data_IF_944866175056
#
_entry.id   IF_944866175056
#
_cell.length_a   1.000
_cell.length_b   1.000
_cell.length_c   1.000
_cell.angle_alpha   90.00
_cell.angle_beta   90.00
_cell.angle_gamma   90.00
#
_symmetry.space_group_name_H-M   'P 1'
#
loop_
_entity.id
_entity.type
_entity.pdbx_description
1 polymer ?
#
# COMPACT_ATOMS: atom_id res chain seq x y z
N UNK A 1 -19.49 5.04 -36.15
CA UNK A 1 -18.61 3.68 -35.71
C UNK A 1 -19.50 2.72 -35.02
N UNK A 2 -20.30 2.54 -33.93
CA UNK A 2 -20.82 1.95 -33.61
C UNK A 2 -21.86 0.67 -34.10
N UNK A 3 -22.47 1.69 -35.38
CA UNK A 3 -23.30 1.17 -35.96
C UNK A 3 -22.52 0.16 -37.34
N UNK A 4 -21.31 0.79 -37.22
CA UNK A 4 -20.26 -0.22 -38.07
C UNK A 4 -19.80 -0.96 -37.39
N UNK A 5 -19.37 -1.92 -36.11
CA UNK A 5 -19.57 -2.40 -35.21
C UNK A 5 -20.83 -3.42 -35.08
N UNK A 6 -21.98 -3.01 -35.06
CA UNK A 6 -22.78 -3.77 -34.67
C UNK A 6 -23.34 -4.50 -36.32
N UNK A 7 -23.11 -3.83 -37.38
CA UNK A 7 -23.47 -4.30 -38.72
C UNK A 7 -22.19 -5.52 -39.32
N UNK A 8 -20.86 -4.88 -39.08
CA UNK A 8 -20.04 -6.03 -39.77
C UNK A 8 -19.42 -6.87 -39.03
N UNK A 9 -19.92 -6.29 -37.60
CA UNK A 9 -18.84 -7.68 -36.25
C UNK A 9 -19.73 -8.29 -35.60
N UNK A 10 -20.58 -7.80 -35.91
CA UNK A 10 -21.98 -8.51 -35.42
C UNK A 10 -22.20 -8.58 -33.95
N UNK A 11 -21.28 -7.69 -33.21
CA UNK A 11 -21.56 -7.84 -31.87
C UNK A 11 -22.83 -6.30 -31.01
N UNK A 12 -23.46 -6.30 -30.38
CA UNK A 12 -24.07 -5.77 -29.89
C UNK A 12 -23.26 -4.76 -29.09
N UNK A 13 -23.51 -3.68 -29.19
CA UNK A 13 -22.90 -2.38 -28.56
C UNK A 13 -23.69 -2.33 -27.65
N UNK A 14 -22.85 -2.40 -25.87
CA UNK A 14 -23.60 -1.94 -24.48
C UNK A 14 -23.65 0.07 -25.06
N UNK A 15 -24.57 0.66 -25.42
CA UNK A 15 -25.17 2.37 -25.89
C UNK A 15 -24.85 2.74 -24.09
N UNK A 16 -24.91 2.25 -23.43
CA UNK A 16 -24.82 2.79 -21.77
C UNK A 16 -23.71 2.97 -21.17
N UNK A 17 -23.02 2.15 -21.81
CA UNK A 17 -21.64 2.20 -21.06
C UNK A 17 -20.48 2.40 -22.48
N UNK A 18 -20.86 2.50 -23.34
CA UNK A 18 -19.89 3.18 -24.92
C UNK A 18 -20.46 4.68 -25.08
N UNK A 19 -19.55 5.50 -25.00
CA UNK A 19 -19.73 6.83 -25.08
C UNK A 19 -18.29 7.05 -25.98
N UNK A 20 -18.18 8.73 -26.62
CA UNK A 20 -17.12 8.78 -27.41
C UNK A 20 -17.28 10.59 -26.27
N UNK A 21 -16.20 10.87 -26.07
CA UNK A 21 -16.00 12.44 -24.81
C UNK A 21 -14.43 12.85 -24.99
N UNK A 22 -14.55 13.84 -24.38
CA UNK A 22 -13.20 14.27 -24.48
C UNK A 22 -12.17 12.80 -22.81
N UNK A 23 -11.28 13.01 -23.62
CA UNK A 23 -10.17 11.58 -22.74
C UNK A 23 -9.99 12.26 -21.30
N UNK A 24 -10.20 13.85 -21.20
CA UNK A 24 -9.84 14.27 -19.38
C UNK A 24 -11.18 13.75 -18.50
N UNK A 25 -9.98 13.20 -17.51
CA UNK A 25 -10.55 12.58 -16.09
C UNK A 25 -11.60 10.98 -16.50
N UNK A 26 -11.30 10.66 -17.84
CA UNK A 26 -12.01 9.46 -18.13
C UNK A 26 -10.98 8.60 -17.07
N UNK A 27 -11.51 7.40 -16.48
CA UNK A 27 -11.47 6.11 -15.69
C UNK A 27 -11.44 5.19 -16.78
N UNK A 28 -10.01 4.78 -17.30
CA UNK A 28 -9.89 3.46 -17.95
C UNK A 28 -9.03 2.59 -17.13
N UNK A 29 -9.09 1.21 -17.54
CA UNK A 29 -8.29 -0.19 -16.53
C UNK A 29 -7.56 1.03 -15.90
N UNK A 30 -8.51 0.70 -14.38
CA UNK A 30 -7.82 1.71 -13.16
C UNK A 30 -6.96 3.12 -13.05
N UNK A 31 -6.65 3.43 -14.57
CA UNK A 31 -5.75 4.79 -14.80
C UNK A 31 -6.72 5.97 -14.63
N UNK A 32 -6.34 6.75 -14.96
CA UNK A 32 -6.99 8.41 -15.41
C UNK A 32 -6.36 9.25 -15.96
N UNK A 33 -6.71 9.63 -17.56
CA UNK A 33 -6.12 10.83 -18.18
C UNK A 33 -6.22 11.90 -17.97
N UNK A 34 -5.56 12.39 -18.00
CA UNK A 34 -5.45 14.03 -17.47
C UNK A 34 -5.56 14.93 -18.64
N UNK A 35 -5.57 16.27 -18.63
CA UNK A 35 -5.95 17.28 -20.26
C UNK A 35 -4.33 17.19 -20.56
N UNK A 36 -2.83 17.16 -19.74
CA UNK A 36 -2.26 17.16 -20.28
C UNK A 36 -1.37 15.76 -21.15
N UNK A 37 -2.03 14.52 -21.28
CA UNK A 37 -2.27 13.55 -21.73
C UNK A 37 -1.22 12.23 -20.43
N UNK A 38 -1.01 13.01 -19.17
CA UNK A 38 -0.22 12.21 -18.12
C UNK A 38 -1.36 11.06 -17.92
N UNK A 39 -0.62 9.96 -17.77
CA UNK A 39 -1.42 8.61 -16.94
C UNK A 39 -1.30 8.75 -15.71
N UNK A 40 -2.37 8.67 -14.63
CA UNK A 40 -2.07 8.72 -13.35
C UNK A 40 -3.11 7.39 -12.76
N UNK A 41 -3.23 7.19 -11.56
CA UNK A 41 -3.94 5.90 -10.79
C UNK A 41 -5.15 7.04 -10.81
N UNK A 42 -6.18 5.41 -10.73
CA UNK A 42 -7.52 6.36 -10.93
C UNK A 42 -7.81 6.12 -8.89
N UNK A 43 -8.48 7.08 -8.51
CA UNK A 43 -8.82 7.01 -7.07
C UNK A 43 -9.06 6.03 -7.04
N UNK A 44 -10.32 4.93 -7.98
CA UNK A 44 -10.81 3.84 -7.26
C UNK A 44 -9.83 2.91 -7.38
N UNK A 45 -8.77 2.78 -7.92
CA UNK A 45 -7.52 1.79 -7.50
C UNK A 45 -6.80 1.98 -6.60
N UNK A 46 -6.24 3.34 -6.10
CA UNK A 46 -5.99 3.45 -4.83
C UNK A 46 -6.46 3.48 -3.79
N UNK A 47 -8.09 3.25 -4.06
CA UNK A 47 -8.99 2.78 -2.65
C UNK A 47 -8.45 0.97 -2.50
N UNK A 48 -8.84 0.89 -3.41
CA UNK A 48 -8.40 -0.92 -3.54
C UNK A 48 -7.17 -1.30 -2.94
N UNK A 49 -6.11 -0.56 -3.08
CA UNK A 49 -4.99 -0.77 -2.90
C UNK A 49 -5.27 -0.53 -1.10
N UNK A 50 -5.52 0.71 -0.95
CA UNK A 50 -5.56 0.80 0.80
C UNK A 50 -6.68 -0.15 1.26
N UNK A 51 -7.70 -0.51 0.57
CA UNK A 51 -8.42 -1.44 1.22
C UNK A 51 -7.57 -3.33 1.67
N UNK A 52 -6.88 -3.33 0.00
CA UNK A 52 -6.19 -4.86 0.61
C UNK A 52 -5.03 -4.57 1.53
N UNK A 53 -3.98 -3.18 1.38
CA UNK A 53 -3.18 -3.17 2.76
C UNK A 53 -3.75 -3.08 4.51
N UNK A 54 -5.05 -2.46 4.25
CA UNK A 54 -5.94 -2.88 5.73
C UNK A 54 -6.30 -4.20 6.08
N UNK A 55 -6.35 -5.09 4.97
CA UNK A 55 -6.70 -6.34 5.39
C UNK A 55 -5.25 -7.00 5.73
N UNK A 56 -4.75 -7.48 4.61
CA UNK A 56 -3.16 -7.52 4.85
C UNK A 56 -2.60 -7.14 6.41
N UNK A 57 -2.34 -5.94 6.91
CA UNK A 57 -1.60 -5.71 7.75
C UNK A 57 -2.79 -5.60 8.95
N UNK A 58 -3.78 -6.58 8.98
CA UNK A 58 -4.62 -6.57 10.02
C UNK A 58 -3.72 -7.78 11.21
N UNK A 59 -3.73 -7.41 12.37
CA UNK A 59 -3.16 -7.60 13.45
C UNK A 59 -3.86 -8.50 13.91
N UNK A 60 -5.15 -9.21 13.59
CA UNK A 60 -5.75 -10.18 13.78
C UNK A 60 -5.69 -11.83 13.18
N UNK A 61 -4.96 -11.44 12.49
CA UNK A 61 -4.53 -12.61 11.69
C UNK A 61 -3.58 -13.42 11.81
N UNK A 62 -3.73 -15.02 12.07
CA UNK A 62 -2.72 -16.24 12.63
C UNK A 62 -1.55 -16.41 11.58
N UNK A 63 -1.24 -15.26 11.01
CA UNK A 63 -0.03 -15.43 10.32
C UNK A 63 0.98 -15.07 10.76
N UNK A 64 1.93 -16.34 10.29
CA UNK A 64 3.84 -15.77 10.53
C UNK A 64 3.98 -14.86 9.80
N UNK A 65 5.16 -13.94 10.48
CA UNK A 65 6.09 -12.99 9.92
C UNK A 65 6.13 -13.40 8.44
N UNK A 66 6.75 -14.47 7.96
CA UNK A 66 6.94 -15.17 6.66
C UNK A 66 6.29 -14.86 5.98
N UNK A 67 5.21 -15.75 6.22
CA UNK A 67 3.60 -15.87 5.57
C UNK A 67 3.15 -14.23 4.98
N UNK A 68 3.32 -13.21 6.84
CA UNK A 68 3.07 -12.04 5.92
C UNK A 68 3.49 -11.01 5.06
N UNK A 69 5.02 -11.59 4.50
CA UNK A 69 5.87 -11.03 3.86
C UNK A 69 5.63 -11.79 2.96
N UNK A 70 5.10 -12.77 1.96
CA UNK A 70 4.97 -13.64 1.00
C UNK A 70 3.95 -13.26 0.18
N UNK A 71 3.30 -12.74 1.14
CA UNK A 71 1.55 -11.68 1.01
C UNK A 71 1.33 -10.76 0.31
N UNK A 72 2.36 -10.56 1.44
CA UNK A 72 2.38 -9.14 1.02
C UNK A 72 3.57 -8.53 -0.10
N UNK A 73 4.57 -9.25 -0.27
CA UNK A 73 5.40 -9.50 -1.60
C UNK A 73 4.75 -9.57 -3.26
N UNK A 74 3.69 -10.76 -2.92
CA UNK A 74 2.65 -11.37 -3.94
C UNK A 74 2.12 -10.32 -4.06
N UNK A 75 1.17 -9.52 -3.47
CA UNK A 75 0.48 -8.65 -3.84
C UNK A 75 0.73 -7.46 -3.96
N UNK A 76 2.15 -6.55 -3.35
CA UNK A 76 2.62 -5.51 -4.16
C UNK A 76 3.17 -5.58 -5.28
N UNK A 77 4.30 -6.72 -5.45
CA UNK A 77 4.68 -6.66 -6.90
C UNK A 77 3.67 -6.82 -8.34
N UNK A 78 2.86 -7.84 -8.15
CA UNK A 78 1.26 -7.71 -8.82
C UNK A 78 0.65 -6.69 -8.97
N UNK A 79 0.47 -5.63 -8.03
CA UNK A 79 -0.50 -4.62 -8.11
C UNK A 79 0.46 -3.58 -9.14
N UNK A 80 2.00 -3.21 -8.87
CA UNK A 80 3.27 -2.48 -9.05
C UNK A 80 3.34 -2.76 -10.32
N UNK A 81 3.71 -3.88 -11.12
CA UNK A 81 3.52 -4.48 -12.11
C UNK A 81 2.57 -4.08 -13.31
N UNK A 82 1.28 -4.08 -12.53
CA UNK A 82 0.31 -3.36 -13.49
C UNK A 82 0.26 -2.14 -13.26
N UNK A 83 0.65 -0.84 -12.32
CA UNK A 83 0.53 0.06 -12.32
C UNK A 83 1.75 0.90 -12.39
N UNK A 84 2.99 0.28 -12.82
CA UNK A 84 3.90 0.88 -12.80
C UNK A 84 3.81 2.22 -13.85
N UNK A 85 3.09 1.80 -15.14
CA UNK A 85 2.98 2.91 -16.48
C UNK A 85 2.43 4.25 -15.75
N UNK A 86 1.85 4.35 -14.50
CA UNK A 86 1.80 5.74 -13.50
C UNK A 86 3.31 6.74 -14.27
N UNK A 87 2.43 7.58 -14.37
CA UNK A 87 3.77 8.76 -14.46
C UNK A 87 4.01 9.76 -13.66
N UNK A 88 3.45 10.04 -12.60
CA UNK A 88 2.93 10.69 -10.88
C UNK A 88 3.40 10.13 -10.02
N UNK A 89 5.15 9.92 -10.37
CA UNK A 89 5.49 8.95 -9.00
C UNK A 89 5.26 9.49 -7.26
N UNK A 90 4.70 10.41 -7.16
CA UNK A 90 4.42 10.95 -5.90
C UNK A 90 2.88 10.53 -5.64
N UNK A 91 2.27 10.13 -6.82
CA UNK A 91 0.83 9.66 -6.01
C UNK A 91 1.19 8.53 -5.55
N UNK A 92 2.46 7.47 -5.84
CA UNK A 92 2.69 6.13 -4.86
C UNK A 92 3.68 6.42 -3.78
N UNK A 93 4.71 7.27 -3.89
CA UNK A 93 5.23 8.02 -2.66
C UNK A 93 4.33 8.18 -1.18
N UNK A 94 3.34 9.24 -1.45
CA UNK A 94 2.66 9.39 -0.01
C UNK A 94 1.97 8.11 0.09
N UNK A 95 1.66 7.43 -0.95
CA UNK A 95 1.28 5.62 0.07
C UNK A 95 2.04 4.96 0.94
N UNK A 96 3.76 5.10 0.05
CA UNK A 96 4.66 4.84 0.95
C UNK A 96 4.47 4.95 2.66
N UNK A 97 4.66 6.27 3.19
CA UNK A 97 4.42 6.56 4.39
C UNK A 97 2.97 5.89 4.87
N UNK A 98 2.07 5.85 4.15
CA UNK A 98 0.78 5.24 4.76
C UNK A 98 0.80 3.79 5.11
N UNK A 99 1.23 3.45 3.86
CA UNK A 99 1.17 2.00 3.83
C UNK A 99 2.45 1.70 5.29
N UNK A 100 3.60 2.04 4.93
CA UNK A 100 4.22 2.00 6.42
C UNK A 100 3.89 2.00 7.98
N UNK A 101 3.10 2.98 7.77
CA UNK A 101 2.09 2.81 9.20
C UNK A 101 1.65 1.90 9.41
N UNK A 102 0.64 1.57 8.34
CA UNK A 102 -0.23 0.33 8.44
C UNK A 102 0.60 -1.03 8.83
N UNK A 103 2.14 -1.41 8.37
CA UNK A 103 2.94 -2.56 8.99
C UNK A 103 3.24 -2.13 10.33
N UNK A 104 3.50 -0.49 10.90
CA UNK A 104 4.30 -0.48 12.01
C UNK A 104 3.20 -0.31 13.03
N UNK A 105 1.96 -0.29 12.73
CA UNK A 105 0.58 -0.88 13.62
C UNK A 105 0.54 -1.96 13.95
N UNK A 106 0.38 -2.98 12.65
CA UNK A 106 0.23 -4.24 12.34
C UNK A 106 1.29 -4.87 13.95
N UNK A 107 2.76 -4.65 13.69
CA UNK A 107 3.79 -5.02 14.34
C UNK A 107 3.45 -4.89 15.88
N UNK A 108 3.22 -3.54 15.98
CA UNK A 108 3.04 -3.01 17.27
C UNK A 108 1.64 -3.76 18.15
N UNK A 109 0.69 -4.12 17.34
CA UNK A 109 -0.38 -4.84 17.94
C UNK A 109 0.24 -6.63 17.76
N UNK A 110 0.67 -7.05 16.93
CA UNK A 110 0.72 -8.44 17.31
C UNK A 110 2.17 -8.72 18.12
N UNK A 111 2.76 -7.82 19.13
CA UNK A 111 3.68 -7.96 19.92
C UNK A 111 2.83 -7.79 21.16
N UNK A 112 1.48 -7.87 21.22
CA UNK A 112 0.32 -7.76 21.94
C UNK A 112 0.68 -7.39 23.31
N UNK A 113 1.91 -7.70 24.26
CA UNK A 113 1.70 -7.16 25.65
C UNK A 113 2.96 -6.43 25.63
N UNK A 114 3.12 -5.57 27.12
CA UNK A 114 4.29 -4.79 27.58
C UNK A 114 5.69 -5.41 27.01
N UNK A 115 5.52 -6.75 27.90
CA UNK A 115 6.87 -7.50 28.06
C UNK A 115 7.67 -7.85 26.22
N UNK A 116 6.43 -8.58 25.50
CA UNK A 116 6.87 -8.64 24.17
C UNK A 116 7.03 -7.52 23.61
N UNK A 117 6.35 -5.96 23.74
CA UNK A 117 6.57 -4.60 23.28
C UNK A 117 8.11 -4.75 23.19
N UNK A 118 8.86 -4.39 24.74
CA UNK A 118 9.54 -4.58 25.48
C UNK A 118 10.75 -5.26 24.41
N UNK A 119 10.59 -6.78 24.85
CA UNK A 119 11.69 -8.01 23.92
C UNK A 119 11.82 -7.64 22.27
N UNK A 120 10.93 -6.55 21.89
CA UNK A 120 10.84 -6.46 20.38
C UNK A 120 11.64 -5.05 20.23
N UNK A 121 11.14 -4.34 20.90
CA UNK A 121 11.82 -2.65 20.56
C UNK A 121 13.48 -3.35 21.26
N UNK A 122 13.99 -3.86 22.06
CA UNK A 122 15.60 -4.43 22.67
C UNK A 122 15.94 -4.97 21.19
N UNK A 123 15.31 -6.36 20.70
CA UNK A 123 15.97 -6.87 19.88
C UNK A 123 16.08 -5.89 18.39
N UNK A 124 15.15 -4.93 17.94
CA UNK A 124 15.34 -3.73 17.28
C UNK A 124 16.55 -2.98 17.59
N UNK A 125 16.83 -2.85 18.54
CA UNK A 125 18.73 -2.60 19.10
C UNK A 125 18.10 -1.14 19.79
N UNK A 126 16.92 -0.78 20.34
CA UNK A 126 16.57 0.08 20.77
C UNK A 126 17.16 -0.31 22.45
N UNK A 127 17.84 1.19 23.08
CA UNK A 127 18.10 1.00 24.92
C UNK A 127 17.76 2.63 25.38
N UNK A 128 17.87 2.50 26.54
CA UNK A 128 17.81 3.01 27.59
C UNK A 128 16.09 3.51 27.61
N UNK A 129 15.55 4.63 27.98
CA UNK A 129 14.37 5.34 28.43
C UNK A 129 12.98 5.05 27.20
N UNK A 130 13.54 4.86 25.85
CA UNK A 130 12.61 4.68 25.28
C UNK A 130 11.84 3.58 25.22
N UNK A 131 12.71 2.71 25.52
CA UNK A 131 12.21 1.25 26.11
C UNK A 131 10.75 1.28 26.99
N UNK A 132 10.51 2.47 27.53
CA UNK A 132 9.70 2.48 28.43
C UNK A 132 8.15 2.78 27.98
N UNK A 133 8.60 3.24 26.35
CA UNK A 133 7.34 3.14 25.52
C UNK A 133 6.72 1.75 25.50
N UNK A 134 6.97 0.87 25.49
CA UNK A 134 6.34 -0.70 25.46
C UNK A 134 5.38 -0.69 26.26
N UNK A 135 4.80 -0.21 27.55
CA UNK A 135 3.82 -0.14 28.49
C UNK A 135 2.89 1.27 28.18
N UNK A 136 3.22 1.77 27.00
CA UNK A 136 2.32 2.94 26.92
C UNK A 136 1.19 2.41 26.81
N UNK A 137 0.06 3.67 27.30
CA UNK A 137 -1.72 3.10 27.06
C UNK A 137 -1.91 3.59 25.64
N UNK A 138 -1.23 4.67 25.24
CA UNK A 138 -1.79 5.14 23.64
C UNK A 138 -2.16 3.79 22.31
N UNK A 139 -3.05 3.95 21.98
CA UNK A 139 -3.91 3.75 20.96
C UNK A 139 -2.70 3.29 19.76
N UNK A 140 -2.57 2.00 19.25
CA UNK A 140 -1.65 1.36 18.02
C UNK A 140 -1.25 2.14 16.83
N UNK A 141 -2.05 3.03 17.03
CA UNK A 141 -2.30 4.07 15.26
C UNK A 141 -1.12 5.26 16.00
N UNK A 142 -1.77 5.78 17.30
CA UNK A 142 -0.57 6.83 17.62
C UNK A 142 0.52 6.32 17.53
N UNK A 143 0.61 5.17 18.50
CA UNK A 143 2.10 4.63 18.49
C UNK A 143 2.91 4.54 17.04
N UNK A 144 2.13 4.17 16.33
CA UNK A 144 2.13 3.41 14.65
C UNK A 144 3.22 4.89 13.95
N UNK A 145 2.61 6.27 14.14
CA UNK A 145 2.96 7.35 14.23
C UNK A 145 3.95 7.92 15.04
N UNK A 146 4.41 7.58 16.18
CA UNK A 146 5.09 7.97 17.30
C UNK A 146 6.82 7.22 17.18
N UNK A 147 7.83 8.67 17.40
CA UNK A 147 9.21 8.02 16.73
C UNK A 147 9.83 7.31 17.43
N UNK A 148 9.63 6.47 18.45
CA UNK A 148 9.69 5.00 19.04
C UNK A 148 9.77 3.93 17.71
N UNK A 149 8.48 3.94 16.84
CA UNK A 149 8.16 2.72 15.87
C UNK A 149 9.45 3.62 14.80
N UNK A 150 8.95 4.59 14.72
CA UNK A 150 9.83 4.98 13.13
C UNK A 150 11.79 4.81 13.47
N UNK A 151 11.83 4.08 14.66
CA UNK A 151 13.21 4.44 14.77
C UNK A 151 13.70 2.83 15.28
N UNK A 152 12.50 2.37 15.41
CA UNK A 152 12.74 0.64 15.86
C UNK A 152 12.81 0.26 14.09
N UNK A 153 11.28 0.65 13.79
CA UNK A 153 11.26 -0.08 12.27
C UNK A 153 11.30 0.59 11.40
N UNK A 154 12.60 1.50 11.23
CA UNK A 154 12.83 2.47 9.97
C UNK A 154 12.50 1.90 8.45
N UNK A 155 13.04 2.49 7.82
CA UNK A 155 12.46 1.85 6.12
C UNK A 155 12.89 0.94 6.15
N UNK A 156 14.78 1.06 6.21
CA UNK A 156 15.68 0.10 5.78
C UNK A 156 15.80 -0.84 6.79
N UNK A 157 14.91 -0.91 7.71
CA UNK A 157 14.80 -2.22 8.68
C UNK A 157 13.58 -2.84 7.96
N UNK A 158 12.64 -2.53 7.60
CA UNK A 158 11.29 -2.96 6.91
C UNK A 158 11.72 -3.45 5.39
N UNK A 159 12.57 -3.23 4.99
CA UNK A 159 13.28 -3.45 3.49
C UNK A 159 14.22 -4.37 4.09
N UNK A 160 15.07 -5.10 4.85
CA UNK A 160 15.75 -6.14 5.25
C UNK A 160 15.46 -6.67 5.70
N UNK A 161 13.78 -6.89 6.27
CA UNK A 161 12.72 -8.15 6.50
C UNK A 161 11.89 -8.25 4.93
N UNK A 162 12.18 -7.44 4.01
CA UNK A 162 11.83 -7.94 2.99
C UNK A 162 10.48 -7.49 2.96
N UNK A 163 9.90 -6.64 3.64
CA UNK A 163 8.56 -5.47 3.35
C UNK A 163 9.08 -4.51 2.80
N UNK A 164 9.32 -4.99 1.44
CA UNK A 164 9.46 -4.00 0.66
C UNK A 164 8.53 -3.06 -0.25
N UNK A 165 9.06 -1.57 -1.27
CA UNK A 165 7.87 -1.11 -1.60
C UNK A 165 8.56 -1.03 -3.20
N UNK A 166 7.80 -1.56 -4.44
CA UNK A 166 8.62 -1.89 -5.43
C UNK A 166 8.77 -0.62 -6.49
N UNK A 167 8.29 0.55 -6.34
CA UNK A 167 8.64 1.70 -6.55
C UNK A 167 9.62 2.43 -5.98
N UNK A 168 10.24 2.44 -5.39
CA UNK A 168 11.30 2.74 -4.11
C UNK A 168 12.97 2.03 -4.67
N UNK A 169 12.33 0.64 -4.89
CA UNK A 169 13.40 -0.39 -5.41
C UNK A 169 14.15 0.45 -6.98
N UNK A 170 13.37 0.78 -7.21
CA UNK A 170 13.04 1.45 -9.26
C UNK A 170 13.34 2.20 -9.18
N UNK A 171 14.28 2.75 -8.45
CA UNK A 171 14.53 4.24 -8.62
C UNK A 171 16.21 4.50 -8.09
N UNK A 172 16.57 3.25 -8.07
CA UNK A 172 18.30 3.26 -8.24
C UNK A 172 18.75 2.47 -9.53
#
# INVERSE_FOLDING_TARGET
>A
MIAWIERELKLPVNRAKSGSGPSDGTALLGFRLEKDGTIRLAPKSVERLKAKVRELWDARQSLTSEELREQWLRYINGWWGYFRLTERRWDVTDLSGWIRRHMRKCFWQRWHHPRGRLNALKRLGLRGEILGMAYSAKGAWAIARHWVMTSALKNKTLERYGFTLPWETAAT
#
